data_IF_464925458414
#
_entry.id   IF_464925458414
#
_cell.length_a   1.000
_cell.length_b   1.000
_cell.length_c   1.000
_cell.angle_alpha   90.00
_cell.angle_beta   90.00
_cell.angle_gamma   90.00
#
_symmetry.space_group_name_H-M   'P 1'
#
loop_
_entity.id
_entity.type
_entity.pdbx_description
1 polymer ?
#
# COMPACT_ATOMS: atom_id res chain seq x y z
N UNK A 1 -4.11 5.27 27.67
CA UNK A 1 -4.42 5.79 26.16
C UNK A 1 -4.84 4.12 25.32
N UNK A 2 -5.41 4.68 24.27
CA UNK A 2 -5.20 3.45 23.41
C UNK A 2 -4.16 2.57 22.52
N UNK A 3 -3.61 1.53 22.57
CA UNK A 3 -2.61 0.78 22.10
C UNK A 3 -2.72 1.53 20.32
N UNK A 4 -1.27 0.96 19.86
CA UNK A 4 -0.65 1.82 18.57
C UNK A 4 -1.69 0.49 17.54
N UNK A 5 -1.46 -1.14 18.00
CA UNK A 5 -1.79 -1.89 17.57
C UNK A 5 -3.50 -1.85 16.93
N UNK A 6 -4.43 -1.52 17.99
CA UNK A 6 -5.40 -1.15 17.75
C UNK A 6 -6.04 0.13 16.91
N UNK A 7 -4.74 1.14 17.11
CA UNK A 7 -5.05 2.44 15.92
C UNK A 7 -4.84 1.94 14.96
N UNK A 8 -3.69 1.01 14.39
CA UNK A 8 -3.30 0.69 12.88
C UNK A 8 -4.17 -0.48 12.49
N UNK A 9 -5.35 -1.30 13.22
CA UNK A 9 -6.07 -2.33 12.85
C UNK A 9 -7.45 -1.73 11.79
N UNK A 10 -7.72 -0.53 12.61
CA UNK A 10 -8.95 0.38 12.44
C UNK A 10 -8.48 1.25 10.98
N UNK A 11 -6.78 1.61 11.29
CA UNK A 11 -6.22 2.45 10.03
C UNK A 11 -6.98 1.56 8.46
N UNK A 12 -6.10 -0.25 8.84
CA UNK A 12 -6.50 -0.53 7.20
C UNK A 12 -7.57 -1.44 7.40
N UNK A 13 -8.71 -1.13 8.60
CA UNK A 13 -10.19 -1.44 8.32
C UNK A 13 -10.80 -0.46 7.35
N UNK A 14 -10.35 1.12 7.46
CA UNK A 14 -10.69 2.01 7.21
C UNK A 14 -10.15 2.18 5.63
N UNK A 15 -8.93 1.63 5.39
CA UNK A 15 -8.43 1.64 3.81
C UNK A 15 -9.43 0.52 3.18
N UNK A 16 -9.29 -0.61 4.34
CA UNK A 16 -9.95 -1.66 3.17
C UNK A 16 -11.60 -1.31 2.65
N UNK A 17 -12.62 -1.04 3.63
CA UNK A 17 -13.49 -0.38 3.46
C UNK A 17 -13.71 0.33 2.12
N UNK A 18 -12.71 1.89 2.16
CA UNK A 18 -12.47 2.55 0.68
C UNK A 18 -12.26 2.22 -0.46
N UNK A 19 -11.53 1.22 -0.33
CA UNK A 19 -10.92 0.61 -1.60
C UNK A 19 -12.03 -0.85 -2.10
N UNK A 20 -12.62 -1.02 -1.23
CA UNK A 20 -13.84 -2.22 -1.69
C UNK A 20 -15.22 -1.52 -1.95
N UNK A 21 -15.22 -0.10 -1.45
CA UNK A 21 -16.71 0.75 -1.71
C UNK A 21 -16.83 0.98 -3.69
N UNK A 22 -14.76 1.47 -3.23
CA UNK A 22 -14.71 2.26 -4.86
C UNK A 22 -14.41 0.92 -5.82
N UNK A 23 -14.27 -0.09 -5.71
CA UNK A 23 -14.65 -1.49 -6.66
C UNK A 23 -15.98 -1.90 -6.87
N UNK A 24 -16.94 -1.62 -5.59
CA UNK A 24 -18.55 -1.80 -6.41
C UNK A 24 -19.30 -0.97 -7.35
N UNK A 25 -18.98 -0.03 -7.33
CA UNK A 25 -18.92 1.27 -8.25
C UNK A 25 -19.33 0.61 -9.79
N UNK A 26 -20.24 1.45 -10.73
CA UNK A 26 -19.76 1.01 -12.29
C UNK A 26 -18.97 1.79 -12.93
N UNK A 27 -18.64 1.77 -13.98
CA UNK A 27 -18.09 2.25 -14.64
C UNK A 27 -18.64 3.89 -15.14
N UNK A 28 -18.02 4.90 -15.09
CA UNK A 28 -16.74 5.15 -15.08
C UNK A 28 -16.50 5.75 -13.58
N UNK A 29 -16.63 5.17 -12.69
CA UNK A 29 -16.92 5.98 -11.06
C UNK A 29 -15.82 4.73 -10.14
N UNK A 30 -15.56 3.17 -10.93
CA UNK A 30 -15.11 2.41 -10.35
C UNK A 30 -13.63 2.20 -10.79
N UNK A 31 -12.85 1.68 -9.37
CA UNK A 31 -11.76 1.23 -9.82
C UNK A 31 -11.83 -0.46 -10.38
N UNK A 32 -11.81 -0.44 -11.74
CA UNK A 32 -11.89 -1.87 -12.21
C UNK A 32 -10.75 -2.86 -12.08
N UNK A 33 -11.10 -3.96 -12.01
CA UNK A 33 -10.25 -4.98 -11.61
C UNK A 33 -9.24 -5.30 -12.81
N UNK A 34 -8.02 -5.29 -13.09
CA UNK A 34 -7.21 -5.74 -14.51
C UNK A 34 -6.27 -6.64 -13.59
N UNK A 35 -5.99 -7.62 -13.64
CA UNK A 35 -4.82 -8.87 -13.41
C UNK A 35 -3.27 -8.19 -13.70
N UNK A 36 -3.31 -7.80 -14.67
CA UNK A 36 -2.14 -6.62 -15.12
C UNK A 36 -1.45 -5.70 -14.70
N UNK A 37 -2.56 -5.34 -14.28
CA UNK A 37 -1.63 -3.39 -13.46
C UNK A 37 -1.77 -3.85 -11.90
N UNK A 38 -0.81 -3.28 -11.19
CA UNK A 38 -0.43 -3.19 -9.67
C UNK A 38 -0.34 -1.46 -9.82
N UNK A 39 -1.16 -0.45 -8.60
CA UNK A 39 -0.65 0.13 -7.95
C UNK A 39 -0.57 0.37 -6.64
N UNK A 40 0.49 1.39 -6.59
CA UNK A 40 0.94 1.85 -4.96
C UNK A 40 0.10 2.84 -4.87
N UNK A 41 -0.91 3.55 -3.27
CA UNK A 41 -1.17 4.23 -2.83
C UNK A 41 -0.76 4.96 -1.60
N UNK A 42 -0.48 6.35 -1.47
CA UNK A 42 -0.47 6.78 0.36
C UNK A 42 -1.75 7.19 0.50
N UNK A 43 -1.85 7.02 1.54
CA UNK A 43 -2.95 7.69 2.41
C UNK A 43 -2.58 8.53 3.67
N UNK A 44 -2.84 9.81 3.31
CA UNK A 44 -2.87 10.72 3.87
C UNK A 44 -4.05 10.88 5.44
N UNK A 45 -4.28 10.32 6.39
CA UNK A 45 -4.64 9.76 7.27
C UNK A 45 -5.89 10.76 7.68
N UNK A 46 -6.98 10.28 7.31
CA UNK A 46 -8.33 11.11 7.46
C UNK A 46 -8.33 12.28 6.16
N UNK A 47 -7.57 12.39 5.27
CA UNK A 47 -7.71 13.90 4.43
C UNK A 47 -7.57 12.95 2.91
N UNK A 48 -6.66 12.71 2.40
CA UNK A 48 -6.55 12.10 0.82
C UNK A 48 -6.06 10.70 0.50
N UNK A 49 -6.16 10.14 -0.78
CA UNK A 49 -5.53 8.88 -1.00
C UNK A 49 -5.07 9.35 -2.82
N UNK A 50 -3.60 8.84 -2.61
CA UNK A 50 -3.20 9.22 -3.57
C UNK A 50 -2.50 8.43 -4.76
N UNK A 51 -3.15 8.46 -5.77
CA UNK A 51 -2.29 7.90 -6.93
C UNK A 51 -1.16 8.06 -7.71
N UNK A 52 -0.08 7.54 -7.14
CA UNK A 52 1.43 7.99 -7.74
C UNK A 52 1.67 8.95 -6.09
N UNK A 53 1.92 8.89 -5.32
CA UNK A 53 2.51 9.36 -3.85
C UNK A 53 3.85 9.94 -4.44
N UNK A 54 3.73 11.17 -3.62
CA UNK A 54 5.56 11.76 -3.27
C UNK A 54 6.75 10.94 -2.70
N UNK A 55 7.38 10.07 -3.71
CA UNK A 55 8.14 9.05 -3.54
C UNK A 55 9.47 9.74 -3.06
N UNK A 56 10.16 10.99 -2.92
CA UNK A 56 11.38 11.93 -2.86
C UNK A 56 11.28 11.25 -1.33
N UNK A 57 10.69 11.98 -0.48
CA UNK A 57 10.93 12.00 1.11
C UNK A 57 10.81 10.37 1.73
N UNK A 58 10.01 9.44 1.24
CA UNK A 58 10.16 8.05 1.52
C UNK A 58 11.46 7.21 1.35
N UNK A 59 12.01 7.74 0.24
CA UNK A 59 13.54 7.45 -0.42
C UNK A 59 14.52 7.69 0.37
N UNK A 60 14.68 8.93 1.09
CA UNK A 60 15.15 9.87 1.25
C UNK A 60 15.58 8.45 3.17
N UNK A 61 14.44 8.52 3.52
CA UNK A 61 14.31 8.13 4.74
C UNK A 61 14.66 6.66 5.01
N UNK A 62 13.98 5.96 3.67
CA UNK A 62 14.09 4.36 3.85
C UNK A 62 14.72 4.07 2.66
N UNK A 63 16.13 3.59 2.68
CA UNK A 63 17.15 3.09 1.71
C UNK A 63 16.07 1.82 0.72
N UNK A 64 15.93 1.20 1.26
CA UNK A 64 15.23 -0.19 0.71
C UNK A 64 13.82 0.10 0.05
N UNK A 65 13.24 1.18 0.18
CA UNK A 65 11.88 1.77 -0.05
C UNK A 65 11.31 1.19 -2.08
N UNK A 66 12.01 1.78 -2.34
CA UNK A 66 11.88 1.29 -3.84
C UNK A 66 12.07 -0.23 -4.21
N UNK A 67 13.07 -0.89 -3.37
CA UNK A 67 12.71 -2.54 -3.61
C UNK A 67 11.54 -3.05 -2.96
N UNK A 68 11.31 -2.90 -1.79
CA UNK A 68 10.17 -2.95 -1.66
C UNK A 68 8.91 -2.87 -2.21
N UNK A 69 8.96 -1.57 -2.89
CA UNK A 69 7.62 -1.20 -3.96
C UNK A 69 7.55 -2.39 -4.94
N UNK A 70 8.84 -2.33 -5.81
CA UNK A 70 9.36 -3.12 -6.41
C UNK A 70 9.04 -4.62 -6.12
N UNK A 71 9.32 -5.01 -5.20
CA UNK A 71 8.82 -6.63 -4.85
C UNK A 71 7.35 -7.03 -4.62
N UNK A 72 6.83 -5.98 -3.91
CA UNK A 72 5.46 -6.40 -4.22
C UNK A 72 4.87 -6.30 -5.25
N UNK A 73 4.96 -4.96 -5.89
CA UNK A 73 4.20 -4.48 -7.07
C UNK A 73 4.43 -5.20 -8.72
N UNK A 74 5.80 -5.92 -8.45
CA UNK A 74 6.18 -6.76 -10.00
C UNK A 74 6.73 -8.13 -9.35
N UNK A 75 7.26 -8.87 -8.31
CA UNK A 75 7.62 -10.01 -7.47
C UNK A 75 6.34 -10.82 -6.79
N UNK A 76 5.52 -9.81 -6.04
CA UNK A 76 4.34 -10.61 -5.37
C UNK A 76 5.05 -11.05 -3.96
N UNK A 77 5.83 -10.37 -3.69
CA UNK A 77 7.17 -10.74 -2.19
C UNK A 77 6.58 -9.53 -1.44
N UNK A 78 6.56 -10.15 -0.44
CA UNK A 78 6.33 -9.42 1.13
C UNK A 78 7.66 -9.89 2.02
N UNK A 79 7.84 -8.68 2.76
CA UNK A 79 8.78 -9.13 3.93
C UNK A 79 9.02 -10.28 4.54
N UNK A 80 7.50 -10.85 5.04
CA UNK A 80 7.40 -12.44 5.30
C UNK A 80 7.85 -13.53 4.69
N UNK A 81 8.29 -13.44 3.01
CA UNK A 81 8.89 -14.29 2.64
C UNK A 81 10.46 -14.34 2.04
N UNK A 82 10.77 -13.57 2.81
CA UNK A 82 12.48 -13.47 2.42
C UNK A 82 13.33 -13.71 3.99
N UNK A 83 12.85 -14.08 4.98
CA UNK A 83 13.92 -14.80 6.11
C UNK A 83 15.09 -15.63 5.36
N UNK A 84 15.36 -15.84 4.57
CA UNK A 84 16.61 -16.86 3.99
C UNK A 84 17.70 -15.96 3.23
N UNK A 85 18.66 -15.59 3.99
CA UNK A 85 19.74 -15.35 3.40
C UNK A 85 20.12 -14.38 2.20
N UNK A 86 20.56 -13.12 2.47
CA UNK A 86 22.07 -12.35 2.34
C UNK A 86 22.04 -11.32 2.23
N UNK A 87 22.53 -10.74 3.48
CA UNK A 87 24.10 -9.97 4.06
C UNK A 87 24.73 -10.30 5.26
N UNK A 88 25.69 -11.52 4.99
CA UNK A 88 27.09 -11.60 4.78
C UNK A 88 27.69 -11.10 4.12
#
# INVERSE_FOLDING_TARGET
GEIWSSIEQRIFEICREIFHSATVEQPPFDIGSCLSSRASYATDLILEINFAPNCQHASTSYPTFYYQVFNVLFRNLTDDEDTVDTLS
#
